data_IF_068108072104
#
_entry.id   IF_068108072104
#
_cell.length_a   1.000
_cell.length_b   1.000
_cell.length_c   1.000
_cell.angle_alpha   90.00
_cell.angle_beta   90.00
_cell.angle_gamma   90.00
#
_symmetry.space_group_name_H-M   'P 1'
#
loop_
_entity.id
_entity.type
_entity.pdbx_description
1 polymer ?
#
# COMPACT_ATOMS: atom_id res chain seq x y z
N UNK A 1 45.25 5.45 -46.31
CA UNK A 1 44.08 5.62 -45.88
C UNK A 1 42.92 5.18 -45.51
N UNK A 2 42.92 3.73 -45.80
CA UNK A 2 41.93 2.61 -45.60
C UNK A 2 41.95 2.07 -43.84
N UNK A 3 43.09 2.66 -42.93
CA UNK A 3 43.66 1.77 -42.14
C UNK A 3 42.70 3.30 -40.47
N UNK A 4 42.46 4.50 -41.16
CA UNK A 4 41.83 5.24 -40.11
C UNK A 4 40.70 5.33 -40.33
N UNK A 5 39.94 5.21 -41.55
CA UNK A 5 38.46 5.21 -41.49
C UNK A 5 37.66 3.53 -40.52
N UNK A 6 38.84 2.51 -40.61
CA UNK A 6 38.46 1.17 -39.80
C UNK A 6 38.88 1.64 -38.11
N UNK A 7 39.60 2.78 -37.62
CA UNK A 7 39.39 3.08 -36.14
C UNK A 7 38.62 4.06 -36.18
N UNK A 8 37.94 4.66 -36.95
CA UNK A 8 36.71 5.53 -37.21
C UNK A 8 35.32 5.11 -36.38
N UNK A 9 35.04 4.08 -37.31
CA UNK A 9 33.88 3.14 -36.70
C UNK A 9 34.02 2.49 -35.59
N UNK A 10 35.00 1.94 -35.14
CA UNK A 10 35.04 1.61 -33.57
C UNK A 10 35.21 2.44 -32.88
N UNK A 11 35.34 3.28 -32.78
CA UNK A 11 34.95 4.52 -31.50
C UNK A 11 33.95 4.92 -31.95
N UNK A 12 33.09 5.00 -32.68
CA UNK A 12 31.36 5.04 -32.74
C UNK A 12 30.20 4.22 -32.11
N UNK A 13 30.94 2.82 -32.57
CA UNK A 13 30.24 1.58 -31.32
C UNK A 13 30.94 1.92 -30.11
N UNK A 14 31.39 2.56 -29.23
CA UNK A 14 31.94 2.58 -28.07
C UNK A 14 30.84 3.58 -27.12
N UNK A 15 30.18 4.67 -27.57
CA UNK A 15 29.38 5.56 -27.47
C UNK A 15 27.93 4.92 -27.31
N UNK A 16 27.87 4.33 -27.65
CA UNK A 16 26.45 3.40 -27.80
C UNK A 16 25.96 2.18 -26.57
N UNK A 17 27.22 2.15 -26.02
CA UNK A 17 26.90 1.17 -24.07
C UNK A 17 26.49 1.63 -23.35
N UNK A 18 26.06 2.94 -23.08
CA UNK A 18 25.25 3.73 -22.69
C UNK A 18 23.81 2.85 -22.28
N UNK A 19 23.66 1.39 -22.30
CA UNK A 19 22.88 0.42 -21.92
C UNK A 19 22.01 1.17 -20.78
N UNK A 20 20.76 1.96 -20.51
CA UNK A 20 20.00 2.04 -19.83
C UNK A 20 20.01 0.90 -18.78
N UNK A 21 20.90 1.24 -17.73
CA UNK A 21 20.66 0.51 -16.74
C UNK A 21 19.46 0.68 -16.22
N UNK A 22 18.21 -0.32 -16.24
CA UNK A 22 17.14 -0.13 -15.45
C UNK A 22 17.22 -0.13 -14.70
N UNK A 23 17.05 1.11 -13.62
CA UNK A 23 17.12 1.19 -11.97
C UNK A 23 16.97 0.45 -11.89
N UNK A 24 17.38 -0.76 -11.36
CA UNK A 24 17.13 -1.46 -9.92
C UNK A 24 15.77 -1.46 -9.28
N UNK A 25 14.86 -1.87 -8.96
CA UNK A 25 13.48 -1.43 -8.31
C UNK A 25 14.18 -1.76 -7.37
N UNK A 26 14.30 -0.33 -6.58
CA UNK A 26 14.75 -0.40 -5.26
C UNK A 26 13.76 -0.66 -3.93
N UNK A 27 13.02 -1.77 -3.14
CA UNK A 27 11.57 -1.11 -2.78
C UNK A 27 11.84 -0.18 -1.71
N UNK A 28 12.89 -0.27 -1.31
CA UNK A 28 13.39 0.51 0.45
C UNK A 28 13.15 2.29 -0.59
N UNK A 29 13.63 2.41 -1.92
CA UNK A 29 13.19 3.62 -2.25
C UNK A 29 11.53 3.76 -2.53
N UNK A 30 10.86 3.23 -2.29
CA UNK A 30 9.13 3.63 -2.43
C UNK A 30 9.02 3.87 -1.31
N UNK A 31 9.11 3.73 -0.14
CA UNK A 31 8.71 3.85 0.89
C UNK A 31 9.09 4.96 1.62
N UNK A 32 10.16 6.10 1.06
CA UNK A 32 10.31 6.99 1.67
C UNK A 32 9.13 8.11 1.14
N UNK A 33 8.96 8.26 2.16
CA UNK A 33 7.41 9.22 2.40
C UNK A 33 9.10 10.83 2.40
N UNK A 34 9.01 11.52 1.67
CA UNK A 34 10.17 12.52 1.86
C UNK A 34 9.07 13.68 2.48
N UNK A 35 8.88 14.02 4.08
CA UNK A 35 8.27 14.68 4.56
C UNK A 35 10.06 15.44 4.85
N UNK A 36 9.73 16.55 4.70
CA UNK A 36 10.42 17.93 4.55
C UNK A 36 10.69 18.48 6.28
N UNK A 37 11.42 17.48 7.48
CA UNK A 37 11.68 18.47 8.25
C UNK A 37 10.45 18.27 9.71
N UNK A 38 10.46 17.43 10.91
CA UNK A 38 9.82 17.37 11.49
C UNK A 38 9.22 19.04 12.47
N UNK A 39 8.33 19.92 12.26
CA UNK A 39 8.59 20.86 13.00
C UNK A 39 7.51 20.35 14.21
N UNK A 40 7.77 20.31 15.75
CA UNK A 40 6.82 20.10 16.67
C UNK A 40 6.37 21.12 17.13
N UNK A 41 4.75 20.86 16.42
CA UNK A 41 3.46 21.61 16.59
C UNK A 41 3.34 21.62 18.10
N UNK A 42 3.52 22.54 19.16
CA UNK A 42 2.36 23.05 19.90
C UNK A 42 1.23 23.80 19.40
N UNK A 43 0.45 22.94 19.02
CA UNK A 43 -0.61 23.77 18.53
C UNK A 43 -1.42 23.99 19.42
N UNK A 44 -1.79 25.22 20.23
CA UNK A 44 -2.92 25.15 21.35
C UNK A 44 -3.97 24.56 21.09
N UNK A 45 -4.84 24.14 20.07
CA UNK A 45 -6.17 23.30 19.93
C UNK A 45 -6.35 22.30 19.58
N UNK A 46 -4.95 21.37 19.44
CA UNK A 46 -4.89 19.72 18.75
C UNK A 46 -4.32 19.18 19.87
N UNK A 47 -5.05 18.35 19.91
CA UNK A 47 -4.24 17.17 20.89
C UNK A 47 -3.89 15.40 20.41
N UNK A 48 -3.35 14.83 21.11
CA UNK A 48 -3.38 13.60 20.40
C UNK A 48 -4.49 12.93 19.94
N UNK A 49 -5.57 13.11 21.37
CA UNK A 49 -7.00 12.63 21.52
C UNK A 49 -7.97 13.15 19.88
N UNK A 50 -7.88 14.05 19.34
CA UNK A 50 -8.43 14.34 18.16
C UNK A 50 -7.93 13.74 16.48
N UNK A 51 -6.81 13.27 16.71
CA UNK A 51 -6.12 12.57 15.60
C UNK A 51 -6.82 11.41 15.78
N UNK A 52 -6.64 10.47 17.35
CA UNK A 52 -7.43 9.41 17.30
C UNK A 52 -8.33 9.47 16.70
N UNK A 53 -9.58 9.56 17.25
CA UNK A 53 -10.92 9.92 17.03
C UNK A 53 -11.04 10.25 16.03
N UNK A 54 -10.62 10.98 14.75
CA UNK A 54 -10.22 10.87 13.34
C UNK A 54 -10.24 9.87 12.47
N UNK A 55 -8.93 9.39 13.00
CA UNK A 55 -8.57 8.09 12.55
C UNK A 55 -9.61 6.66 12.69
N UNK A 56 -10.22 6.67 14.09
CA UNK A 56 -11.66 5.66 14.30
C UNK A 56 -12.64 5.49 13.54
N UNK A 57 -12.96 7.16 13.44
CA UNK A 57 -14.43 7.34 12.82
C UNK A 57 -13.99 7.48 11.29
N UNK A 58 -13.10 7.39 11.45
CA UNK A 58 -12.42 7.42 9.31
C UNK A 58 -13.38 6.37 9.16
N UNK A 59 -14.11 7.38 7.91
CA UNK A 59 -14.99 6.32 7.09
C UNK A 59 -14.15 6.67 5.17
N UNK A 60 -13.90 8.20 5.15
CA UNK A 60 -13.53 8.89 3.87
C UNK A 60 -12.26 7.98 3.13
N UNK A 61 -11.46 7.57 3.82
CA UNK A 61 -10.08 6.86 3.55
C UNK A 61 -10.40 5.79 2.61
N UNK A 62 -11.27 4.92 3.03
CA UNK A 62 -11.85 3.85 2.51
C UNK A 62 -12.83 3.82 1.20
N UNK A 63 -13.88 4.93 1.44
CA UNK A 63 -14.72 5.72 0.46
C UNK A 63 -13.94 5.69 -1.06
N UNK A 64 -12.25 6.77 -0.80
CA UNK A 64 -12.18 7.30 -2.05
C UNK A 64 -12.06 5.83 -2.88
N UNK A 65 -11.89 4.17 -2.53
CA UNK A 65 -11.28 2.99 -3.15
C UNK A 65 -13.03 2.70 -3.82
N UNK A 66 -13.77 3.25 -2.99
CA UNK A 66 -15.25 2.92 -4.17
C UNK A 66 -15.77 4.23 -4.86
N UNK A 67 -15.44 5.74 -4.57
CA UNK A 67 -15.61 6.37 -5.23
C UNK A 67 -14.48 6.51 -6.67
N UNK A 68 -13.67 6.04 -6.50
CA UNK A 68 -12.92 6.11 -7.66
C UNK A 68 -13.71 5.29 -9.17
N UNK A 69 -14.72 4.27 -9.05
CA UNK A 69 -15.57 3.69 -9.83
C UNK A 69 -16.25 4.47 -10.72
N UNK A 70 -16.44 5.80 -10.42
CA UNK A 70 -17.32 6.90 -10.90
C UNK A 70 -16.48 7.47 -12.06
N UNK A 71 -14.78 7.35 -11.84
CA UNK A 71 -14.11 7.79 -12.76
C UNK A 71 -14.24 6.82 -14.00
N UNK A 72 -13.72 7.24 -15.06
CA UNK A 72 -12.66 6.59 -15.82
C UNK A 72 -11.22 7.10 -15.26
N UNK A 73 -10.00 5.82 -15.64
CA UNK A 73 -8.40 6.27 -15.07
C UNK A 73 -7.55 5.27 -15.55
N UNK A 74 -6.40 5.38 -15.96
CA UNK A 74 -5.40 4.60 -16.26
C UNK A 74 -4.64 4.09 -14.77
N UNK A 75 -4.62 2.70 -14.57
CA UNK A 75 -4.19 2.14 -13.48
C UNK A 75 -2.60 1.37 -14.00
N UNK A 76 -1.19 1.83 -13.12
CA UNK A 76 -0.01 0.94 -14.28
C UNK A 76 0.08 0.08 -12.77
N UNK A 77 0.15 -1.27 -12.94
CA UNK A 77 0.78 -2.09 -11.27
C UNK A 77 2.12 -2.68 -12.30
N UNK A 78 2.70 -2.63 -11.73
CA UNK A 78 3.99 -3.61 -11.42
C UNK A 78 4.52 -4.28 -9.97
N UNK A 79 4.18 -5.58 -10.16
CA UNK A 79 4.38 -7.00 -8.74
C UNK A 79 5.68 -7.63 -9.21
N UNK A 80 6.41 -7.99 -7.92
CA UNK A 80 7.60 -8.42 -8.18
C UNK A 80 7.30 -9.44 -7.26
N UNK A 81 7.48 -10.63 -7.47
CA UNK A 81 8.01 -11.74 -6.63
C UNK A 81 9.54 -11.74 -6.35
N UNK A 82 10.15 -12.46 -5.30
CA UNK A 82 11.32 -12.86 -5.15
C UNK A 82 11.55 -14.57 -4.99
N UNK A 83 12.70 -14.88 -4.74
CA UNK A 83 12.97 -16.07 -4.37
C UNK A 83 14.00 -15.86 -2.83
N UNK A 84 13.97 -17.13 -2.53
CA UNK A 84 14.56 -17.01 -1.13
C UNK A 84 15.96 -16.28 -0.94
N UNK A 85 16.98 -15.73 -2.12
CA UNK A 85 18.41 -15.07 -1.80
C UNK A 85 17.69 -12.97 -2.23
N UNK A 86 16.17 -13.37 -2.23
CA UNK A 86 15.59 -11.50 -2.32
C UNK A 86 15.91 -10.93 -3.57
N UNK A 87 16.22 -12.03 -4.54
CA UNK A 87 16.36 -12.09 -6.22
C UNK A 87 14.85 -11.92 -6.81
N UNK A 88 14.75 -11.37 -8.00
CA UNK A 88 13.15 -11.46 -8.54
C UNK A 88 13.25 -12.68 -9.60
N UNK A 89 12.09 -13.23 -8.96
CA UNK A 89 12.06 -14.55 -9.51
C UNK A 89 10.49 -14.36 -10.62
N UNK A 90 9.69 -13.34 -10.32
CA UNK A 90 8.58 -13.18 -10.88
C UNK A 90 8.56 -11.61 -11.14
N UNK A 91 7.45 -11.27 -12.40
CA UNK A 91 6.97 -9.88 -12.73
C UNK A 91 6.02 -9.89 -13.46
N UNK A 92 5.04 -9.46 -12.98
CA UNK A 92 3.56 -8.17 -14.33
C UNK A 92 3.97 -7.08 -13.92
N UNK A 93 3.57 -6.77 -15.44
CA UNK A 93 3.49 -4.99 -15.74
C UNK A 93 1.88 -5.12 -16.38
N UNK A 94 1.07 -4.19 -15.65
CA UNK A 94 0.01 -3.84 -16.77
C UNK A 94 -0.26 -2.50 -16.41
N UNK A 95 -0.80 -2.00 -17.55
CA UNK A 95 -1.35 -0.52 -17.59
C UNK A 95 -2.70 -1.01 -18.38
N UNK A 96 -3.67 -0.58 -17.50
CA UNK A 96 -5.19 -0.79 -17.59
C UNK A 96 -5.95 -0.02 -17.72
N UNK A 97 -6.61 0.61 -18.56
CA UNK A 97 -7.92 1.46 -19.08
C UNK A 97 -9.16 0.77 -18.08
N UNK A 98 -9.04 1.98 -17.56
CA UNK A 98 -11.07 2.18 -16.99
C UNK A 98 -11.81 2.41 -17.38
N UNK A 99 -12.69 2.37 -18.03
CA UNK A 99 -13.46 3.56 -18.63
C UNK A 99 -14.87 3.55 -17.47
N UNK A 100 -15.68 4.30 -17.90
CA UNK A 100 -17.25 4.36 -16.79
C UNK A 100 -17.63 5.57 -17.89
N UNK A 101 -19.05 5.44 -18.31
CA UNK A 101 -19.58 6.19 -18.89
C UNK A 101 -21.63 5.89 -18.20
N UNK A 102 -21.75 6.47 -18.12
CA UNK A 102 -23.29 6.28 -17.37
C UNK A 102 -23.23 5.08 -16.11
N UNK A 103 -23.64 4.37 -16.50
CA UNK A 103 -23.87 3.12 -15.47
C UNK A 103 -23.41 1.86 -16.25
N UNK A 104 -22.17 2.11 -17.50
CA UNK A 104 -21.48 1.54 -17.25
C UNK A 104 -19.89 1.35 -17.65
N UNK A 105 -19.49 0.29 -17.13
CA UNK A 105 -17.86 0.32 -17.36
C UNK A 105 -17.05 -0.91 -17.87
N UNK A 106 -15.91 -0.57 -18.47
CA UNK A 106 -14.95 -1.09 -19.32
C UNK A 106 -13.60 -1.39 -18.68
N UNK A 107 -13.27 -2.30 -19.15
CA UNK A 107 -11.65 -2.30 -18.45
C UNK A 107 -10.79 -3.45 -19.75
N UNK A 108 -9.94 -2.45 -20.16
CA UNK A 108 -9.07 -2.78 -21.56
C UNK A 108 -7.72 -2.85 -20.84
N UNK A 109 -6.78 -3.47 -20.95
CA UNK A 109 -5.58 -3.84 -21.16
C UNK A 109 -4.64 -3.21 -21.84
N UNK A 110 -4.24 -2.29 -21.79
CA UNK A 110 -3.34 -1.36 -22.89
C UNK A 110 -1.67 -2.18 -23.13
N UNK A 111 -1.48 -2.36 -21.96
CA UNK A 111 -0.25 -3.36 -22.02
C UNK A 111 -0.12 -4.11 -20.71
N UNK A 112 0.18 -5.70 -21.17
CA UNK A 112 0.58 -6.80 -20.16
C UNK A 112 1.99 -7.60 -20.82
N UNK A 113 2.35 -7.84 -19.74
CA UNK A 113 3.72 -8.12 -19.59
C UNK A 113 4.16 -9.45 -18.07
N UNK A 114 4.16 -10.43 -18.44
CA UNK A 114 4.38 -11.45 -17.30
C UNK A 114 5.56 -12.33 -17.43
N UNK A 115 6.45 -12.16 -16.66
CA UNK A 115 7.34 -13.35 -16.22
C UNK A 115 7.92 -13.82 -15.43
N UNK A 116 8.86 -15.15 -15.42
CA UNK A 116 9.15 -15.51 -13.98
C UNK A 116 8.09 -16.65 -13.42
N UNK A 117 8.55 -17.38 -12.47
CA UNK A 117 7.36 -17.93 -11.79
C UNK A 117 6.06 -17.84 -11.02
N UNK A 118 4.98 -16.83 -11.41
CA UNK A 118 4.09 -16.21 -11.62
C UNK A 118 3.06 -17.14 -11.60
N UNK A 119 3.05 -18.07 -11.88
CA UNK A 119 1.42 -18.62 -12.03
C UNK A 119 2.03 -20.24 -12.39
N UNK A 120 1.33 -20.84 -11.56
CA UNK A 120 0.84 -22.19 -11.57
C UNK A 120 0.49 -23.23 -13.15
N UNK A 121 0.76 -23.88 -13.55
CA UNK A 121 0.80 -25.37 -14.75
C UNK A 121 -0.45 -24.68 -15.00
N UNK A 122 -1.99 -24.87 -14.05
CA UNK A 122 -2.98 -24.66 -14.07
C UNK A 122 -3.46 -23.56 -14.01
N UNK A 123 -2.69 -22.16 -14.42
CA UNK A 123 -3.06 -20.74 -14.77
C UNK A 123 -3.54 -20.08 -13.69
N UNK A 124 -3.14 -20.36 -12.32
CA UNK A 124 -3.42 -19.84 -11.42
C UNK A 124 -2.10 -19.48 -10.54
N UNK A 125 -2.72 -17.89 -10.00
CA UNK A 125 -1.05 -17.49 -9.12
C UNK A 125 -0.37 -18.34 -8.23
N UNK A 126 0.61 -18.36 -8.55
CA UNK A 126 1.50 -19.56 -7.31
C UNK A 126 1.29 -18.86 -6.19
N UNK A 127 1.26 -17.27 -5.74
CA UNK A 127 1.73 -16.96 -4.70
C UNK A 127 -0.01 -16.09 -4.31
N UNK A 128 0.22 -16.56 -3.12
CA UNK A 128 -1.35 -16.04 -2.30
C UNK A 128 -1.38 -14.60 -2.22
N UNK A 129 -0.20 -14.05 -2.02
CA UNK A 129 0.40 -12.42 -2.31
C UNK A 129 -0.33 -12.03 -3.43
N UNK A 130 -0.23 -12.38 -4.43
CA UNK A 130 -0.24 -12.10 -5.87
C UNK A 130 -2.02 -12.10 -5.99
N UNK A 131 -2.44 -12.98 -5.45
CA UNK A 131 -3.81 -13.59 -5.71
C UNK A 131 -4.47 -11.89 -5.28
N UNK A 132 -4.19 -11.97 -3.93
CA UNK A 132 -4.72 -10.93 -2.86
C UNK A 132 -4.46 -9.65 -4.04
N UNK A 133 -3.67 -9.28 -4.19
CA UNK A 133 -3.05 -8.01 -5.23
C UNK A 133 -4.36 -8.07 -6.04
N UNK A 134 -4.50 -9.04 -6.87
CA UNK A 134 -5.34 -8.72 -8.24
C UNK A 134 -6.59 -8.75 -7.59
N UNK A 135 -7.13 -9.48 -6.51
CA UNK A 135 -8.56 -9.53 -6.26
C UNK A 135 -9.16 -8.46 -5.61
N UNK A 136 -8.05 -7.34 -4.86
CA UNK A 136 -8.36 -6.00 -3.95
C UNK A 136 -8.08 -5.26 -5.09
N UNK A 137 -7.09 -4.74 -6.16
CA UNK A 137 -6.73 -3.78 -6.63
C UNK A 137 -6.90 -4.08 -8.37
N UNK A 138 -6.31 -4.92 -8.68
CA UNK A 138 -6.65 -5.39 -10.58
C UNK A 138 -7.70 -4.90 -10.93
N UNK A 139 -8.87 -5.83 -10.08
CA UNK A 139 -10.52 -5.77 -10.05
C UNK A 139 -11.65 -4.49 -9.48
N UNK A 140 -11.05 -3.12 -9.86
CA UNK A 140 -11.51 -2.37 -9.42
C UNK A 140 -13.50 -1.94 -9.05
N UNK A 141 -13.73 -2.69 -10.51
CA UNK A 141 -15.07 -2.64 -10.78
C UNK A 141 -15.77 -3.67 -9.63
N UNK A 142 -15.28 -4.94 -9.77
CA UNK A 142 -15.85 -6.25 -9.28
C UNK A 142 -15.30 -5.95 -7.69
N UNK A 143 -14.49 -5.49 -7.08
CA UNK A 143 -13.75 -5.91 -5.83
C UNK A 143 -14.69 -5.91 -4.84
N UNK A 144 -14.84 -7.04 -3.84
CA UNK A 144 -15.63 -6.68 -2.66
C UNK A 144 -14.84 -5.53 -1.87
N UNK A 145 -13.82 -5.23 -1.36
CA UNK A 145 -12.96 -4.39 -0.99
C UNK A 145 -13.85 -2.88 -0.84
N UNK A 146 -14.82 -2.83 -2.33
CA UNK A 146 -15.18 -1.35 -2.44
C UNK A 146 -16.55 -1.49 -1.54
N UNK A 147 -17.33 -2.92 -1.14
CA UNK A 147 -18.26 -2.61 0.17
C UNK A 147 -17.24 -2.29 1.18
N UNK A 148 -17.66 -0.98 1.75
CA UNK A 148 -17.10 -0.79 3.40
C UNK A 148 -17.10 -1.63 4.25
N UNK A 149 -15.90 -1.69 4.84
CA UNK A 149 -16.12 -2.45 6.27
C UNK A 149 -17.25 -1.83 6.72
N UNK A 150 -18.36 -2.95 7.15
CA UNK A 150 -19.32 -3.02 8.20
C UNK A 150 -18.23 -2.72 9.36
N UNK A 151 -17.91 -1.49 9.42
CA UNK A 151 -17.12 -1.85 11.09
C UNK A 151 -17.63 -1.55 12.13
N UNK A 152 -19.16 -1.74 12.15
CA UNK A 152 -19.96 -2.24 13.09
C UNK A 152 -19.66 -3.92 13.39
N UNK A 153 -18.66 -4.40 14.17
CA UNK A 153 -18.42 -5.61 14.83
C UNK A 153 -19.36 -6.86 14.68
N UNK A 154 -20.81 -6.60 14.05
CA UNK A 154 -21.59 -7.44 14.76
C UNK A 154 -22.18 -8.52 13.16
N UNK A 155 -21.21 -7.91 12.32
CA UNK A 155 -21.38 -9.34 11.19
C UNK A 155 -20.03 -9.85 10.63
N UNK A 156 -19.09 -10.08 12.11
CA UNK A 156 -18.55 -11.15 12.11
C UNK A 156 -18.95 -12.36 11.10
N UNK A 157 -19.55 -12.26 9.95
CA UNK A 157 -20.25 -13.35 9.64
C UNK A 157 -18.59 -14.84 9.54
N UNK A 158 -19.02 -15.96 9.37
CA UNK A 158 -18.34 -17.37 9.31
C UNK A 158 -17.59 -17.87 8.37
N UNK A 159 -17.22 -16.39 7.67
CA UNK A 159 -16.70 -16.79 5.97
C UNK A 159 -16.05 -15.58 6.14
N UNK A 160 -15.94 -14.75 7.15
CA UNK A 160 -14.38 -13.87 6.81
C UNK A 160 -13.24 -14.51 6.39
N UNK A 161 -12.70 -14.37 5.23
CA UNK A 161 -11.12 -14.63 4.96
C UNK A 161 -9.74 -13.42 5.79
N UNK A 162 -9.02 -14.49 5.57
CA UNK A 162 -8.23 -13.55 6.28
C UNK A 162 -7.60 -12.34 5.46
N UNK A 163 -8.03 -12.34 4.09
CA UNK A 163 -7.95 -11.27 3.73
C UNK A 163 -8.74 -9.95 3.68
N UNK A 164 -9.43 -10.06 4.28
CA UNK A 164 -10.70 -9.13 5.00
C UNK A 164 -10.38 -8.63 5.91
N UNK A 165 -9.61 -9.48 7.26
CA UNK A 165 -9.05 -8.84 8.18
C UNK A 165 -7.98 -8.42 8.13
N UNK A 166 -7.23 -8.73 7.32
CA UNK A 166 -5.68 -7.52 6.70
C UNK A 166 -6.15 -6.61 6.04
N UNK A 167 -7.86 -6.09 5.28
CA UNK A 167 -8.21 -4.67 5.00
C UNK A 167 -7.72 -3.82 6.09
N UNK A 168 -8.95 -4.72 7.52
CA UNK A 168 -9.37 -3.88 8.67
C UNK A 168 -7.68 -3.08 9.38
N UNK A 169 -6.88 -4.05 9.53
CA UNK A 169 -5.76 -3.15 9.67
C UNK A 169 -5.10 -2.06 9.18
N UNK A 170 -5.32 -2.16 7.59
CA UNK A 170 -4.63 -1.35 6.98
C UNK A 170 -5.81 -0.12 6.46
N UNK A 171 -6.91 -0.29 6.31
CA UNK A 171 -8.03 0.77 5.96
C UNK A 171 -8.47 1.27 7.11
N UNK A 172 -8.74 0.54 8.28
CA UNK A 172 -9.64 0.73 9.59
C UNK A 172 -8.32 0.40 11.25
N UNK A 173 -7.49 1.02 11.03
CA UNK A 173 -6.08 0.97 11.89
C UNK A 173 -7.49 1.42 13.32
N UNK A 174 -6.62 0.28 14.62
CA UNK A 174 -7.32 0.33 15.87
C UNK A 174 -8.49 -0.14 15.83
N UNK A 175 -9.26 -0.63 15.08
CA UNK A 175 -10.21 -1.62 15.26
C UNK A 175 -9.89 -3.04 15.41
N UNK A 176 -10.55 -3.73 16.34
CA UNK A 176 -10.54 -4.93 16.67
C UNK A 176 -10.69 -6.01 15.38
N UNK A 177 -10.12 -6.58 15.12
CA UNK A 177 -8.91 -7.50 14.28
C UNK A 177 -10.10 -9.03 15.15
N UNK A 178 -11.29 -9.67 14.81
CA UNK A 178 -11.49 -11.21 14.95
C UNK A 178 -10.98 -11.93 14.18
N UNK A 179 -11.25 -13.59 14.96
CA UNK A 179 -11.02 -14.62 14.32
C UNK A 179 -9.24 -14.28 13.79
N UNK A 180 -8.47 -14.03 14.40
CA UNK A 180 -7.05 -14.42 13.94
C UNK A 180 -6.08 -13.93 14.91
N UNK A 181 -5.88 -15.85 15.71
CA UNK A 181 -5.41 -15.66 17.24
C UNK A 181 -4.23 -15.17 17.18
N UNK A 182 -4.11 -14.57 18.66
CA UNK A 182 -2.71 -13.89 19.19
C UNK A 182 -2.92 -12.04 18.35
N UNK A 183 -3.88 -11.94 17.62
CA UNK A 183 -3.76 -10.47 17.10
C UNK A 183 -5.13 -9.60 17.82
N UNK A 184 -5.82 -9.94 17.81
CA UNK A 184 -7.13 -9.60 17.74
C UNK A 184 -7.35 -8.47 18.88
N UNK A 185 -6.67 -8.43 20.09
CA UNK A 185 -6.33 -7.28 21.04
C UNK A 185 -5.46 -6.19 20.59
N UNK A 186 -4.18 -6.94 19.77
CA UNK A 186 -2.97 -6.09 19.43
C UNK A 186 -3.18 -5.04 18.20
N UNK A 187 -4.60 -5.09 17.42
CA UNK A 187 -4.98 -4.04 16.60
C UNK A 187 -5.51 -3.46 16.88
N UNK A 188 -6.31 -3.29 18.36
CA UNK A 188 -6.93 -2.36 19.10
C UNK A 188 -5.92 -0.89 19.56
N UNK A 189 -4.71 -0.50 18.15
CA UNK A 189 -3.80 0.64 19.04
C UNK A 189 -3.82 1.32 19.73
N UNK A 190 -5.34 1.81 19.87
CA UNK A 190 -5.32 3.39 20.33
C UNK A 190 -6.66 2.81 21.83
N UNK A 191 -6.36 1.64 22.33
CA UNK A 191 -6.84 1.12 23.59
C UNK A 191 -6.14 1.35 24.48
N UNK A 192 -6.75 1.67 25.79
CA UNK A 192 -5.84 1.86 27.23
C UNK A 192 -4.71 1.22 27.25
N UNK A 193 -4.89 -0.45 26.98
CA UNK A 193 -3.90 -0.96 27.38
C UNK A 193 -3.00 -1.18 26.03
N UNK A 194 -3.32 -0.50 24.72
CA UNK A 194 -1.91 -0.98 23.93
C UNK A 194 -1.08 0.22 23.93
N UNK A 195 -2.08 1.75 24.03
CA UNK A 195 -1.48 2.91 24.60
C UNK A 195 0.14 2.85 24.77
N UNK A 196 0.13 2.22 25.91
CA UNK A 196 1.47 2.02 27.07
C UNK A 196 2.55 1.91 25.53
N UNK A 197 2.31 0.79 24.43
CA UNK A 197 3.66 0.19 23.80
C UNK A 197 3.81 1.26 22.96
N UNK A 198 3.26 2.73 22.59
CA UNK A 198 3.84 3.09 21.25
C UNK A 198 4.18 4.88 21.85
N UNK A 199 4.56 5.80 21.00
CA UNK A 199 5.02 6.92 20.75
C UNK A 199 3.76 7.42 20.20
N UNK A 200 3.54 8.80 20.57
CA UNK A 200 2.84 9.65 19.37
C UNK A 200 3.60 10.99 18.70
N UNK A 201 3.55 11.26 17.50
CA UNK A 201 4.44 12.06 16.75
C UNK A 201 3.57 13.16 15.90
N UNK A 202 3.96 14.19 16.31
CA UNK A 202 2.90 15.29 15.34
C UNK A 202 4.04 15.83 14.77
N UNK A 203 3.95 16.53 12.96
CA UNK A 203 4.31 17.25 12.48
C UNK A 203 3.39 17.78 11.44
N UNK A 204 4.01 19.12 10.98
CA UNK A 204 3.07 19.92 9.98
C UNK A 204 4.14 19.56 8.56
N UNK A 205 3.41 19.82 7.33
CA UNK A 205 4.34 19.11 6.05
C UNK A 205 3.46 19.72 4.63
N UNK A 206 3.70 19.64 3.98
CA UNK A 206 3.36 19.59 2.59
C UNK A 206 3.34 17.76 2.00
N UNK A 207 2.10 17.46 1.75
CA UNK A 207 1.34 16.80 0.98
C UNK A 207 1.83 16.55 -0.93
N UNK A 208 2.23 16.23 -1.34
CA UNK A 208 2.60 16.20 -2.88
C UNK A 208 2.72 17.53 -3.53
N UNK A 209 3.74 17.89 -2.52
CA UNK A 209 4.59 19.37 -2.80
C UNK A 209 3.72 20.60 -2.51
N UNK A 210 2.12 20.59 -2.65
CA UNK A 210 1.29 21.95 -2.64
C UNK A 210 0.74 21.70 -1.38
N UNK A 211 -0.40 20.19 -0.90
CA UNK A 211 -1.19 20.57 0.18
C UNK A 211 -0.81 20.82 1.74
N UNK A 212 -0.77 21.60 2.43
CA UNK A 212 -0.65 21.68 3.68
C UNK A 212 -1.40 20.36 4.76
N UNK A 213 -0.66 20.02 5.09
CA UNK A 213 -0.73 18.78 6.20
C UNK A 213 -0.76 18.57 7.37
N UNK A 214 -1.18 17.84 8.53
CA UNK A 214 -0.55 17.52 9.60
C UNK A 214 -0.30 15.83 9.10
N UNK A 215 0.94 15.83 10.23
CA UNK A 215 1.29 14.06 9.94
C UNK A 215 1.33 13.97 11.07
N UNK A 216 0.10 12.56 11.60
CA UNK A 216 0.17 11.99 12.99
C UNK A 216 0.73 10.74 12.72
N UNK A 217 2.05 10.24 13.54
CA UNK A 217 2.44 9.17 13.72
C UNK A 217 2.36 8.20 14.71
N UNK A 218 2.39 7.38 14.91
CA UNK A 218 2.07 6.69 16.03
C UNK A 218 3.38 5.49 15.38
N UNK A 219 4.38 5.51 16.73
CA UNK A 219 5.23 4.71 15.98
C UNK A 219 5.68 3.63 17.53
N UNK A 220 5.63 2.44 17.91
CA UNK A 220 6.34 1.38 18.72
C UNK A 220 7.38 2.06 19.58
N UNK A 221 7.73 1.87 20.79
CA UNK A 221 8.65 2.54 21.94
C UNK A 221 9.84 1.80 21.59
N UNK A 222 10.85 1.80 21.68
CA UNK A 222 12.13 0.55 21.66
C UNK A 222 12.41 -0.40 22.51
N UNK A 223 11.21 0.13 23.82
CA UNK A 223 11.60 -0.94 24.63
C UNK A 223 10.45 -2.08 24.45
N UNK A 224 9.47 -2.09 23.63
CA UNK A 224 8.38 -3.09 23.45
C UNK A 224 8.93 -4.25 22.59
N UNK A 225 8.62 -5.42 23.23
CA UNK A 225 8.54 -6.54 22.54
C UNK A 225 8.22 -6.30 21.08
N UNK A 226 8.86 -7.27 19.88
CA UNK A 226 7.90 -7.58 18.48
C UNK A 226 6.56 -8.25 19.04
N UNK A 227 6.60 -9.26 19.65
CA UNK A 227 5.10 -10.12 20.21
C UNK A 227 4.47 -9.48 20.97
N UNK A 228 4.40 -8.03 21.47
CA UNK A 228 3.18 -7.48 21.81
C UNK A 228 2.61 -6.89 21.21
N UNK A 229 2.97 -6.41 20.05
CA UNK A 229 2.02 -5.71 18.85
C UNK A 229 2.07 -6.12 17.84
N UNK A 230 1.37 -5.69 16.69
CA UNK A 230 1.20 -6.02 15.47
C UNK A 230 1.31 -4.87 14.37
N UNK A 231 1.67 -4.11 14.84
CA UNK A 231 1.63 -2.48 14.23
C UNK A 231 2.62 -1.18 14.74
N UNK A 232 4.00 -1.74 13.88
CA UNK A 232 5.06 -1.20 14.33
C UNK A 232 5.05 0.29 13.96
N UNK A 233 4.46 0.94 13.11
CA UNK A 233 4.48 2.07 12.57
C UNK A 233 2.72 2.32 11.94
N UNK A 234 1.80 3.11 12.32
CA UNK A 234 0.81 3.88 11.76
C UNK A 234 1.70 5.50 11.47
N UNK A 235 1.07 5.79 9.81
CA UNK A 235 1.51 7.34 9.94
C UNK A 235 0.28 7.31 8.89
N UNK A 236 -0.63 8.30 9.07
CA UNK A 236 -1.54 9.48 8.62
C UNK A 236 -1.62 10.90 8.59
N UNK A 237 -1.74 11.08 7.39
CA UNK A 237 -2.15 12.71 6.84
C UNK A 237 -3.48 12.99 6.67
N UNK A 238 -3.40 14.42 7.28
CA UNK A 238 -4.67 14.96 7.24
C UNK A 238 -4.60 16.82 6.35
N UNK A 239 -5.40 16.59 5.86
CA UNK A 239 -5.58 17.84 4.95
C UNK A 239 -5.64 18.74 6.59
N UNK A 240 -4.84 20.30 6.68
CA UNK A 240 -4.97 20.99 7.45
C UNK A 240 -6.16 22.04 7.80
N UNK A 241 -7.26 21.58 6.54
CA UNK A 241 -8.30 22.40 6.50
C UNK A 241 -9.73 21.49 6.72
N UNK A 242 -9.42 20.46 5.65
CA UNK A 242 -10.89 20.05 6.00
C UNK A 242 -10.57 18.52 7.26
N UNK A 243 -9.44 18.27 7.40
CA UNK A 243 -8.93 17.22 8.24
C UNK A 243 -9.36 15.92 7.88
N UNK A 244 -9.22 15.94 6.26
CA UNK A 244 -9.58 14.54 5.87
C UNK A 244 -8.26 13.66 5.81
N UNK A 245 -8.39 12.54 5.80
CA UNK A 245 -7.09 11.81 4.90
C UNK A 245 -6.42 11.59 4.27
N UNK A 246 -5.66 11.87 3.86
CA UNK A 246 -5.08 12.17 2.13
C UNK A 246 -4.11 10.96 2.09
N UNK A 247 -3.23 10.61 2.94
CA UNK A 247 -2.60 9.42 2.99
C UNK A 247 -2.62 8.56 4.00
N UNK A 248 -1.96 7.05 4.34
CA UNK A 248 -1.40 6.22 4.88
C UNK A 248 -0.02 5.41 5.41
N UNK A 249 0.36 5.49 5.81
CA UNK A 249 1.71 4.71 5.83
C UNK A 249 1.34 3.56 6.61
N UNK A 250 1.48 2.34 6.90
CA UNK A 250 1.54 1.34 8.00
C UNK A 250 2.85 0.23 7.59
N UNK A 251 3.37 -0.18 8.70
CA UNK A 251 4.45 -1.26 9.14
C UNK A 251 3.79 -2.03 10.33
N UNK A 252 3.09 -3.43 9.49
CA UNK A 252 3.22 -4.41 10.49
C UNK A 252 3.64 -5.69 10.23
N UNK A 253 3.87 -5.68 11.65
CA UNK A 253 4.66 -7.23 11.88
C UNK A 253 4.15 -7.73 13.10
N UNK A 254 4.23 -9.12 12.51
CA UNK A 254 3.81 -10.31 13.78
C UNK A 254 4.68 -11.79 13.56
N UNK A 255 4.93 -12.34 14.26
CA UNK A 255 5.45 -13.96 14.48
C UNK A 255 5.21 -14.41 15.48
N UNK A 256 5.10 -15.71 15.15
CA UNK A 256 4.31 -16.60 16.04
C UNK A 256 5.03 -18.30 15.52
N UNK A 257 4.75 -19.15 16.32
CA UNK A 257 4.88 -20.46 16.38
C UNK A 257 4.14 -21.15 14.85
N UNK A 258 3.75 -20.91 14.73
CA UNK A 258 2.28 -20.95 13.54
C UNK A 258 2.28 -19.73 12.27
N UNK A 259 2.63 -18.59 12.05
CA UNK A 259 2.91 -18.18 10.57
C UNK A 259 3.49 -17.04 11.03
N UNK A 260 4.17 -16.32 10.77
CA UNK A 260 4.62 -14.94 10.43
C UNK A 260 4.36 -13.66 9.31
N UNK A 261 4.65 -12.62 9.33
CA UNK A 261 4.41 -12.10 8.16
C UNK A 261 5.26 -10.45 8.69
N UNK A 262 5.49 -9.68 8.18
CA UNK A 262 6.36 -8.31 7.72
C UNK A 262 6.00 -7.80 6.74
N UNK A 263 4.97 -6.78 6.43
CA UNK A 263 4.01 -5.77 5.44
C UNK A 263 4.31 -4.52 5.62
N UNK A 264 4.83 -3.68 4.75
CA UNK A 264 5.00 -2.10 4.49
C UNK A 264 3.78 -2.39 3.68
N UNK A 265 2.96 -0.83 3.62
CA UNK A 265 1.72 -0.30 2.38
C UNK A 265 1.72 0.81 2.83
N UNK A 266 2.29 1.61 1.82
CA UNK A 266 2.02 3.14 1.33
C UNK A 266 0.93 3.21 0.88
N UNK A 267 -0.37 4.02 1.07
CA UNK A 267 -1.20 4.51 -0.01
C UNK A 267 -1.71 6.27 -0.11
N UNK A 268 -1.51 6.92 -1.13
CA UNK A 268 -1.84 8.19 -1.93
C UNK A 268 -2.83 8.48 -2.22
N UNK A 269 -3.76 9.03 -1.19
CA UNK A 269 -4.92 9.70 -2.12
C UNK A 269 -4.97 11.24 -2.81
N UNK A 270 -5.28 11.49 -3.97
CA UNK A 270 -5.53 12.51 -4.57
C UNK A 270 -7.06 13.17 -4.69
N UNK A 271 -7.67 14.54 -5.20
CA UNK A 271 -8.86 15.16 -5.37
C UNK A 271 -8.93 15.15 -6.67
N UNK A 272 -9.81 14.86 -7.22
CA UNK A 272 -10.33 14.87 -8.83
C UNK A 272 -11.79 14.79 -8.34
N UNK A 273 -12.38 16.25 -8.91
CA UNK A 273 -13.22 16.84 -8.62
C UNK A 273 -14.32 17.26 -7.29
N UNK A 274 -13.46 17.18 -6.56
CA UNK A 274 -13.80 17.80 -4.90
C UNK A 274 -13.70 16.45 -4.25
N UNK A 275 -13.19 15.16 -5.14
CA UNK A 275 -13.49 13.85 -4.46
C UNK A 275 -12.30 13.04 -4.66
N UNK A 276 -11.59 12.23 -3.05
CA UNK A 276 -11.05 11.49 -2.99
C UNK A 276 -10.70 10.48 -3.71
N UNK A 277 -9.54 9.86 -4.63
CA UNK A 277 -9.41 9.17 -5.14
C UNK A 277 -8.11 8.68 -4.93
N UNK A 278 -7.82 7.20 -4.90
CA UNK A 278 -6.30 6.66 -4.81
C UNK A 278 -5.61 7.05 -6.06
N UNK A 279 -4.13 7.63 -5.71
CA UNK A 279 -3.33 8.45 -6.94
C UNK A 279 -2.12 7.04 -7.01
N UNK A 280 -1.70 7.08 -5.66
CA UNK A 280 -0.80 5.47 -5.35
C UNK A 280 -0.48 4.66 -4.24
N UNK A 281 -0.56 3.36 -4.61
CA UNK A 281 -0.03 2.68 -3.49
C UNK A 281 0.94 1.77 -3.57
N UNK A 282 1.65 1.25 -2.56
CA UNK A 282 3.17 0.68 -2.53
C UNK A 282 2.79 -0.36 -1.80
N UNK A 283 3.23 -1.95 -1.90
CA UNK A 283 3.47 -2.66 -0.97
C UNK A 283 4.54 -3.47 -1.30
N UNK A 284 5.59 -3.79 0.27
CA UNK A 284 6.33 -4.43 0.17
C UNK A 284 5.96 -5.99 1.34
N UNK A 285 5.53 -7.14 1.13
CA UNK A 285 5.50 -8.16 2.40
C UNK A 285 6.37 -9.03 2.00
N UNK A 286 6.45 -10.08 3.20
CA UNK A 286 6.87 -11.23 3.88
C UNK A 286 5.82 -11.95 4.09
N UNK A 287 5.94 -13.28 3.58
CA UNK A 287 4.70 -14.06 4.92
C UNK A 287 5.15 -15.17 4.75
N UNK A 288 4.81 -15.86 5.65
CA UNK A 288 5.02 -17.40 6.02
C UNK A 288 4.10 -18.17 7.03
N UNK A 289 3.73 -19.26 6.30
CA UNK A 289 2.00 -19.88 6.30
C UNK A 289 2.56 -20.95 5.96
N UNK A 290 2.24 -21.23 7.43
CA UNK A 290 2.07 -23.17 7.61
C UNK A 290 1.77 -24.12 6.46
N UNK A 291 2.35 -24.82 6.00
CA UNK A 291 2.28 -25.65 4.43
C UNK A 291 2.62 -25.04 3.49
N UNK A 292 2.64 -23.44 3.78
CA UNK A 292 3.04 -22.53 1.97
C UNK A 292 4.55 -22.73 2.36
N UNK A 293 5.00 -22.18 0.70
CA UNK A 293 6.37 -21.95 0.88
C UNK A 293 6.15 -20.35 1.26
N UNK A 294 7.68 -19.85 1.63
CA UNK A 294 7.83 -18.35 2.31
C UNK A 294 7.40 -17.47 1.41
N UNK A 295 6.53 -16.75 1.04
CA UNK A 295 6.02 -15.60 -0.39
C UNK A 295 6.59 -14.35 0.43
N UNK A 296 7.33 -13.66 -0.90
CA UNK A 296 7.52 -12.36 -0.76
C UNK A 296 7.43 -11.60 -1.81
N UNK A 297 6.89 -10.64 -1.68
CA UNK A 297 5.90 -9.47 -2.75
C UNK A 297 6.48 -7.98 -2.55
N UNK A 298 6.49 -7.26 -3.44
CA UNK A 298 6.30 -6.09 -3.47
C UNK A 298 5.10 -5.50 -5.20
N UNK A 299 4.79 -4.75 -4.69
CA UNK A 299 3.60 -3.93 -6.16
C UNK A 299 3.62 -2.23 -5.41
N UNK A 300 4.12 -1.77 -7.10
CA UNK A 300 3.38 -0.18 -6.77
C UNK A 300 1.87 -0.16 -7.98
N UNK A 301 1.35 0.09 -7.50
CA UNK A 301 -0.01 0.45 -7.79
C UNK A 301 0.42 2.43 -8.42
N UNK A 302 0.13 2.58 -9.78
CA UNK A 302 -0.25 4.35 -9.57
C UNK A 302 -1.40 4.62 -10.44
N UNK A 303 -2.29 5.51 -9.99
CA UNK A 303 -3.40 5.51 -10.93
C UNK A 303 -3.62 7.09 -11.31
N UNK A 304 -3.75 7.35 -12.44
CA UNK A 304 -3.37 8.67 -13.23
C UNK A 304 -4.57 9.12 -14.37
N UNK A 305 -4.74 10.46 -14.68
CA UNK A 305 -5.60 10.45 -15.95
C UNK A 305 -6.86 10.45 -15.38
N UNK A 306 -7.22 10.62 -14.22
CA UNK A 306 -9.19 10.59 -14.00
C UNK A 306 -9.66 11.33 -14.67
N UNK A 307 -10.67 10.69 -14.98
CA UNK A 307 -11.91 11.82 -15.87
C UNK A 307 -13.48 11.59 -15.35
N UNK A 308 -14.09 12.58 -15.36
CA UNK A 308 -15.83 11.71 -14.83
C UNK A 308 -16.32 10.65 -15.45
#
# INVERSE_FOLDING_TARGET
MKKIFLAFCFLLFAFCSNAQQSKRFNPDTILTIVIDSAVNIRSHHLNAQDFIDAVLADTGFYKAFRDMKRFSFIAENRIYSYDKKNRVDGKIYRKIQYSHTGNTHKTEYLAKRDSGSIYKSNGKYQLYTVEMFDYIFNNAYNSDFVKGPELDGKNGGKNETYKDKLKTLIFAPGHKVTGIPFISNKSEIFSKDMRQYYLYQFARGKYLDSVPVYRFRLVRKPSTADNDIVIKELTTIFDTRTFQILGRYVDLRYSNMFFSFDVKMNIELTKVDGELVPAKVTYQGTWDIPFHKTERASFLIVHKNYTP
#
